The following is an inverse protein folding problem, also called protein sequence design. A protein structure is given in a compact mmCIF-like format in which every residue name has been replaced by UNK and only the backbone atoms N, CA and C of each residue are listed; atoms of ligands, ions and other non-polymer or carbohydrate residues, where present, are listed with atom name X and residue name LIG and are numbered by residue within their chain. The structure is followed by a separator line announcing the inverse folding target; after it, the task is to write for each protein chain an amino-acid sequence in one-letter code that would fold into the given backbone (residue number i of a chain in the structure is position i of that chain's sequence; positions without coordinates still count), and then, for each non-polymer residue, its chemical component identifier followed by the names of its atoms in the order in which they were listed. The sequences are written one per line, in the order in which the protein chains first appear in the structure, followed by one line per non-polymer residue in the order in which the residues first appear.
data_IF_596349785823
#
_entry.id   IF_596349785823
#
_cell.length_a   1.000
_cell.length_b   1.000
_cell.length_c   1.000
_cell.angle_alpha   90.00
_cell.angle_beta   90.00
_cell.angle_gamma   90.00
#
_symmetry.space_group_name_H-M   'P 1'
#
loop_
_entity.id
_entity.type
_entity.pdbx_description
1 polymer ?
#
# COMPACT_ATOMS: atom_id res chain seq x y z
N UNK A 1 -1.00 -22.07 -13.21
CA UNK A 1 -2.32 -22.52 -12.42
C UNK A 1 -1.76 -21.37 -11.15
N UNK A 2 -1.43 -20.55 -11.21
CA UNK A 2 -0.63 -19.82 -9.74
C UNK A 2 -1.16 -18.41 -10.21
N UNK A 3 -1.97 -17.93 -10.66
CA UNK A 3 -2.43 -16.71 -10.57
C UNK A 3 -3.07 -16.41 -9.53
N UNK A 4 -2.80 -15.00 -8.54
CA UNK A 4 -3.56 -14.44 -7.58
C UNK A 4 -4.42 -13.44 -8.04
N UNK A 5 -5.94 -13.62 -6.90
CA UNK A 5 -6.55 -12.45 -7.32
C UNK A 5 -6.05 -11.51 -7.97
N UNK A 6 -5.08 -10.85 -7.85
CA UNK A 6 -4.48 -9.20 -8.20
C UNK A 6 -3.72 -9.66 -9.88
N UNK A 7 -3.37 -11.14 -10.09
CA UNK A 7 -3.62 -11.51 -11.80
C UNK A 7 -4.62 -11.62 -12.34
N UNK A 8 -5.62 -11.84 -11.61
CA UNK A 8 -6.86 -11.94 -12.46
C UNK A 8 -7.47 -10.60 -12.85
N UNK A 9 -7.36 -9.62 -11.77
CA UNK A 9 -7.72 -8.07 -12.32
C UNK A 9 -7.26 -7.29 -13.36
N UNK A 10 -5.54 -7.88 -13.99
CA UNK A 10 -4.85 -8.01 -14.83
C UNK A 10 -5.70 -8.56 -16.43
N UNK A 11 -6.48 -9.94 -16.40
CA UNK A 11 -7.03 -10.74 -17.23
C UNK A 11 -8.23 -10.01 -17.32
N UNK A 12 -8.98 -9.41 -16.27
CA UNK A 12 -10.40 -9.10 -16.44
C UNK A 12 -10.49 -7.42 -16.55
N UNK A 13 -10.40 -7.46 -18.01
CA UNK A 13 -10.59 -6.25 -18.39
C UNK A 13 -11.98 -5.02 -18.41
N UNK A 14 -12.85 -5.71 -18.13
CA UNK A 14 -14.17 -5.30 -17.59
C UNK A 14 -14.49 -4.66 -16.26
N UNK A 15 -13.35 -4.86 -15.55
CA UNK A 15 -14.00 -4.00 -14.33
C UNK A 15 -12.87 -2.82 -13.62
N UNK A 16 -12.36 -3.01 -14.76
CA UNK A 16 -10.65 -1.62 -14.54
C UNK A 16 -10.29 -2.03 -13.38
N UNK A 17 -9.58 -0.77 -12.75
CA UNK A 17 -8.54 -0.65 -10.95
C UNK A 17 -9.38 -1.17 -10.25
N UNK A 18 -10.61 -0.89 -9.96
CA UNK A 18 -11.37 -0.77 -9.02
C UNK A 18 -11.04 -2.38 -7.58
N UNK A 19 -11.18 -3.38 -8.33
CA UNK A 19 -10.90 -5.10 -7.51
C UNK A 19 -9.42 -4.64 -7.28
N UNK A 20 -8.65 -3.97 -7.58
CA UNK A 20 -7.23 -3.98 -7.46
C UNK A 20 -6.63 -3.16 -6.61
N UNK A 21 -7.69 -1.93 -6.25
CA UNK A 21 -7.94 -1.07 -5.29
C UNK A 21 -8.07 -1.77 -3.98
N UNK A 22 -9.25 -2.60 -3.88
CA UNK A 22 -9.91 -3.27 -3.07
C UNK A 22 -8.52 -4.66 -2.10
N UNK A 23 -7.87 -5.22 -3.23
CA UNK A 23 -7.73 -6.23 -2.97
C UNK A 23 -5.91 -5.32 -2.54
N UNK A 24 -5.15 -4.29 -2.87
CA UNK A 24 -4.50 -4.14 -2.63
C UNK A 24 -4.43 -3.61 -0.95
N UNK A 25 -5.75 -3.06 -1.03
CA UNK A 25 -5.81 -2.55 0.35
C UNK A 25 -6.23 -3.33 1.81
N UNK A 26 -6.66 -4.57 1.52
CA UNK A 26 -6.79 -5.86 2.17
C UNK A 26 -5.52 -6.43 2.40
N UNK A 27 -4.58 -6.06 2.23
CA UNK A 27 -3.26 -6.61 2.08
C UNK A 27 -2.17 -7.32 0.77
N UNK A 28 -3.56 -6.98 -0.55
CA UNK A 28 -2.49 -8.13 -1.67
C UNK A 28 -1.33 -7.76 -1.83
N UNK A 29 -0.27 -8.47 -2.13
CA UNK A 29 1.00 -8.16 -2.62
C UNK A 29 1.27 -8.31 -3.91
N UNK A 30 1.82 -7.22 -4.96
CA UNK A 30 1.79 -7.03 -6.05
C UNK A 30 3.19 -7.71 -6.58
N UNK A 31 3.44 -8.12 -5.52
CA UNK A 31 5.17 -8.40 -5.63
C UNK A 31 4.94 -9.95 -6.02
N UNK A 32 3.53 -10.43 -5.61
CA UNK A 32 4.00 -12.17 -5.80
C UNK A 32 4.21 -12.68 -7.18
N UNK A 33 4.17 -13.52 -7.58
CA UNK A 33 4.69 -14.22 -8.91
C UNK A 33 3.66 -15.06 -9.30
N UNK A 34 3.26 -15.24 -10.00
CA UNK A 34 2.51 -16.75 -10.43
C UNK A 34 3.39 -17.69 -10.89
N UNK A 35 2.83 -19.10 -11.40
CA UNK A 35 3.93 -19.94 -11.87
C UNK A 35 4.06 -19.61 -13.14
N UNK A 36 4.21 -18.72 -13.72
CA UNK A 36 5.04 -18.14 -14.86
C UNK A 36 5.92 -17.33 -14.39
N UNK A 37 6.37 -17.02 -13.25
CA UNK A 37 7.49 -16.26 -12.62
C UNK A 37 6.83 -14.69 -13.32
N UNK A 38 5.75 -13.95 -13.73
CA UNK A 38 5.25 -13.42 -13.67
C UNK A 38 4.79 -12.29 -12.12
N UNK A 39 4.76 -11.47 -12.03
CA UNK A 39 3.98 -10.14 -11.02
C UNK A 39 2.98 -9.94 -11.59
N UNK A 40 2.04 -9.18 -10.84
CA UNK A 40 0.72 -8.37 -11.29
C UNK A 40 1.14 -7.01 -12.29
N UNK A 41 2.68 -6.77 -11.97
CA UNK A 41 3.10 -5.80 -12.73
C UNK A 41 3.56 -5.50 -13.88
N UNK A 42 4.31 -7.25 -14.16
CA UNK A 42 4.79 -7.35 -15.34
C UNK A 42 3.46 -7.97 -16.20
N UNK A 43 2.59 -8.17 -15.99
CA UNK A 43 0.87 -8.63 -16.43
C UNK A 43 0.83 -7.44 -17.06
N UNK A 44 0.23 -6.01 -16.07
CA UNK A 44 -0.36 -5.07 -16.45
C UNK A 44 0.29 -4.23 -17.61
N UNK A 45 1.80 -4.85 -17.37
CA UNK A 45 2.77 -3.70 -18.27
C UNK A 45 2.96 -4.33 -20.09
N UNK A 46 2.86 -5.80 -19.83
CA UNK A 46 2.85 -6.54 -21.13
C UNK A 46 1.18 -6.35 -21.78
N UNK A 47 0.14 -5.81 -21.16
CA UNK A 47 -1.08 -5.94 -21.06
C UNK A 47 -1.67 -3.93 -21.50
N UNK A 48 -0.34 -3.69 -21.40
CA UNK A 48 -0.57 -2.44 -21.45
C UNK A 48 -1.28 -1.36 -20.69
N UNK A 49 -1.83 -1.82 -19.68
CA UNK A 49 -3.33 -1.19 -18.72
C UNK A 49 -2.27 -0.45 -17.81
N UNK A 50 -2.56 0.88 -18.40
CA UNK A 50 -1.94 2.14 -17.60
C UNK A 50 -2.25 2.37 -16.02
N UNK A 51 -4.10 2.36 -16.19
CA UNK A 51 -4.57 2.63 -15.02
C UNK A 51 -3.97 2.03 -14.20
N UNK A 52 -4.02 0.58 -14.30
CA UNK A 52 -3.50 -0.17 -13.01
C UNK A 52 -1.96 0.06 -12.73
N UNK A 53 -1.09 0.37 -13.56
CA UNK A 53 0.30 0.78 -13.64
C UNK A 53 -0.09 2.28 -12.43
N UNK A 54 -0.41 3.07 -12.59
CA UNK A 54 -1.00 4.05 -11.85
C UNK A 54 -1.48 4.13 -10.35
N UNK A 55 -2.18 2.75 -10.15
CA UNK A 55 -2.86 2.78 -8.50
C UNK A 55 -1.32 1.64 -8.14
N UNK A 56 -0.32 1.32 -8.70
CA UNK A 56 0.17 0.27 -8.36
C UNK A 56 1.32 1.97 -7.69
N UNK A 57 1.89 2.75 -8.37
CA UNK A 57 2.39 3.48 -8.10
C UNK A 57 2.16 4.40 -6.92
N UNK A 58 0.87 4.30 -7.15
CA UNK A 58 0.10 5.32 -5.50
C UNK A 58 0.05 4.68 -4.15
N UNK A 59 -0.04 2.98 -4.39
CA UNK A 59 -0.38 2.27 -3.57
C UNK A 59 1.21 2.45 -2.55
N UNK A 60 2.52 2.09 -3.39
CA UNK A 60 4.35 2.08 -2.84
C UNK A 60 4.09 3.34 -2.31
N UNK A 61 3.83 4.52 -2.88
CA UNK A 61 3.92 6.07 -2.63
C UNK A 61 3.50 6.03 -0.90
N UNK A 62 2.12 5.49 -0.95
CA UNK A 62 1.10 5.39 -0.06
C UNK A 62 2.28 4.53 1.48
N UNK A 63 2.24 3.28 1.07
CA UNK A 63 2.93 2.38 1.83
C UNK A 63 4.21 3.30 2.49
N UNK A 64 5.33 3.77 1.67
CA UNK A 64 6.72 4.60 2.20
C UNK A 64 6.02 5.53 3.17
N UNK A 65 5.22 6.54 2.53
CA UNK A 65 4.58 7.49 4.08
C UNK A 65 4.60 6.81 4.86
N UNK A 66 3.61 6.02 4.97
CA UNK A 66 3.42 4.97 6.54
C UNK A 66 3.96 4.48 6.98
N UNK A 67 5.78 3.82 6.23
CA UNK A 67 6.40 3.54 7.10
C UNK A 67 7.24 4.68 7.36
N UNK A 68 7.20 5.27 6.94
CA UNK A 68 8.27 6.71 7.17
C UNK A 68 7.67 7.48 8.89
N UNK A 69 6.18 7.79 8.53
CA UNK A 69 4.96 8.05 9.26
C UNK A 69 5.35 7.33 11.19
N UNK A 70 5.35 5.70 11.15
CA UNK A 70 5.66 4.90 11.77
C UNK A 70 6.66 5.10 12.91
N UNK A 71 7.90 5.11 11.88
CA UNK A 71 9.66 5.40 12.72
C UNK A 71 9.07 6.78 13.22
N UNK A 72 8.39 7.75 12.66
CA UNK A 72 8.61 9.09 13.28
C UNK A 72 7.73 9.11 15.11
N UNK A 73 7.03 8.34 15.14
CA UNK A 73 5.97 8.08 16.05
C UNK A 73 6.13 7.03 17.25
N UNK A 74 7.22 6.21 16.75
CA UNK A 74 7.84 5.18 17.39
C UNK A 74 9.01 5.75 18.44
N UNK A 75 9.60 6.84 17.83
CA UNK A 75 10.68 7.29 18.38
C UNK A 75 10.29 8.02 19.67
N UNK A 76 8.78 8.86 19.39
CA UNK A 76 8.22 9.78 20.47
C UNK A 76 7.90 8.88 21.76
N UNK A 77 7.61 7.55 21.70
CA UNK A 77 7.04 6.69 22.64
C UNK A 77 8.53 6.42 23.66
N UNK A 78 9.61 6.58 23.54
CA UNK A 78 10.29 6.72 24.48
C UNK A 78 10.69 7.72 25.00
N UNK A 79 10.18 8.64 24.98
CA UNK A 79 10.35 10.44 25.31
C UNK A 79 9.08 10.48 26.12
N UNK A 80 8.86 10.37 27.38
CA UNK A 80 7.78 10.69 28.37
C UNK A 80 7.24 11.77 27.99
N UNK A 81 5.92 12.04 27.71
CA UNK A 81 4.99 13.35 27.39
C UNK A 81 5.75 14.30 28.94
N UNK A 82 6.85 15.31 28.44
CA UNK A 82 6.80 16.50 29.50
C UNK A 82 5.79 17.61 29.20
N UNK A 83 4.32 17.29 29.60
CA UNK A 83 3.77 18.16 29.95
C UNK A 83 3.40 18.11 31.56
N UNK A 84 4.05 18.24 32.54
CA UNK A 84 3.70 18.60 33.54
C UNK A 84 2.67 19.69 33.44
N UNK A 85 1.29 19.67 33.53
CA UNK A 85 0.40 20.63 33.67
C UNK A 85 0.97 21.10 35.14
N UNK A 86 1.76 21.96 35.54
CA UNK A 86 1.76 22.70 36.65
C UNK A 86 0.95 23.56 36.53
N UNK A 87 -0.61 23.52 36.83
CA UNK A 87 -1.08 24.55 37.59
C UNK A 87 -0.83 25.34 38.85
N UNK A 88 0.43 26.14 38.16
CA UNK A 88 0.28 27.06 39.25
C UNK A 88 -0.43 28.41 38.91
N UNK A 89 -1.63 28.75 39.71
CA UNK A 89 -1.82 29.85 40.28
C UNK A 89 -1.97 31.58 39.18
N UNK A 90 -3.07 31.72 39.16
CA UNK A 90 -3.32 33.31 39.01
C UNK A 90 -4.34 33.61 40.19
N UNK A 91 -3.68 34.48 40.97
CA UNK A 91 -4.75 35.01 41.87
C UNK A 91 -5.88 35.74 41.69
#
# INVERSE_FOLDING_TARGET
RGNTALHECCLLEAHGAEPLRILLKHGGDPAWLNDKKESVVDLATRKNHQELLQVFVKYHGDKMIQEQTKSYYNDRARTKPVYGYRSSEKS
#
